data_IF_754195043380
#
_entry.id   IF_754195043380
#
_cell.length_a   1.000
_cell.length_b   1.000
_cell.length_c   1.000
_cell.angle_alpha   90.00
_cell.angle_beta   90.00
_cell.angle_gamma   90.00
#
_symmetry.space_group_name_H-M   'P 1'
#
loop_
_entity.id
_entity.type
_entity.pdbx_description
1 polymer ?
#
# COMPACT_ATOMS: atom_id res chain seq x y z
N UNK A 1 -45.93 -28.38 2.02
CA UNK A 1 -45.72 -27.19 2.42
C UNK A 1 -43.96 -26.48 2.28
N UNK A 2 -43.84 -25.86 1.02
CA UNK A 2 -42.81 -26.17 0.59
C UNK A 2 -42.22 -24.46 0.91
N UNK A 3 -41.68 -23.87 1.67
CA UNK A 3 -40.95 -22.80 2.30
C UNK A 3 -39.65 -22.69 0.96
N UNK A 4 -40.35 -21.94 -0.09
CA UNK A 4 -39.17 -21.21 -1.34
C UNK A 4 -38.98 -19.71 -0.44
N UNK A 5 -37.26 -20.28 0.29
CA UNK A 5 -37.19 -18.92 0.62
C UNK A 5 -36.47 -17.65 -0.36
N UNK A 6 -37.30 -16.59 -0.25
CA UNK A 6 -36.84 -15.45 -0.72
C UNK A 6 -35.57 -15.11 -1.12
N UNK A 7 -34.71 -16.06 -1.73
CA UNK A 7 -33.33 -15.63 -1.13
C UNK A 7 -31.95 -15.02 -1.85
N UNK A 8 -33.26 -14.16 -3.03
CA UNK A 8 -31.98 -13.47 -4.11
C UNK A 8 -31.90 -11.68 -3.05
N UNK A 9 -33.18 -11.68 -2.71
CA UNK A 9 -33.46 -9.97 -2.47
C UNK A 9 -32.60 -9.90 -0.55
N UNK A 10 -32.09 -11.38 -0.01
CA UNK A 10 -31.84 -11.04 1.22
C UNK A 10 -30.19 -11.09 0.75
N UNK A 11 -29.85 -12.01 -0.09
CA UNK A 11 -28.25 -11.68 -0.20
C UNK A 11 -28.18 -10.64 -0.95
N UNK A 12 -28.52 -10.06 -1.91
CA UNK A 12 -28.15 -8.06 -2.13
C UNK A 12 -28.08 -7.37 -0.74
N UNK A 13 -29.36 -7.89 0.32
CA UNK A 13 -29.57 -6.85 1.27
C UNK A 13 -27.90 -7.06 2.25
N UNK A 14 -27.60 -8.11 2.32
CA UNK A 14 -26.26 -8.84 2.90
C UNK A 14 -25.02 -8.44 2.66
N UNK A 15 -24.97 -8.03 1.14
CA UNK A 15 -23.76 -7.53 0.56
C UNK A 15 -23.92 -6.24 0.12
N UNK A 16 -24.95 -5.99 0.33
CA UNK A 16 -24.99 -4.04 0.61
C UNK A 16 -24.97 -3.44 1.67
N UNK A 17 -25.06 -4.12 2.75
CA UNK A 17 -24.82 -3.42 3.96
C UNK A 17 -23.87 -3.03 4.59
N UNK A 18 -23.03 -2.13 3.99
CA UNK A 18 -21.80 -1.62 4.46
C UNK A 18 -22.08 -1.22 5.86
N UNK A 19 -20.81 -1.74 6.25
CA UNK A 19 -21.01 -1.40 7.76
C UNK A 19 -20.08 0.07 7.76
N UNK A 20 -20.46 0.57 9.34
CA UNK A 20 -19.40 1.69 9.59
C UNK A 20 -18.25 1.29 9.42
N UNK A 21 -18.20 0.73 10.32
CA UNK A 21 -16.22 0.39 9.80
C UNK A 21 -16.24 -0.16 8.54
N UNK A 22 -16.65 -0.49 7.59
CA UNK A 22 -16.25 -0.32 5.98
C UNK A 22 -16.27 0.67 5.29
N UNK A 23 -16.86 1.54 5.51
CA UNK A 23 -17.37 3.28 4.96
C UNK A 23 -15.84 3.64 5.69
N UNK A 24 -15.52 4.03 6.94
CA UNK A 24 -14.35 4.31 7.70
C UNK A 24 -13.33 3.77 6.95
N UNK A 25 -12.93 2.28 7.10
CA UNK A 25 -11.70 1.78 5.81
C UNK A 25 -11.58 2.07 4.70
N UNK A 26 -12.96 2.30 3.60
CA UNK A 26 -12.57 2.77 2.62
C UNK A 26 -12.46 4.35 2.31
N UNK A 27 -12.45 5.57 3.76
CA UNK A 27 -12.40 6.25 3.47
C UNK A 27 -10.95 6.48 3.63
N UNK A 28 -10.37 6.50 4.53
CA UNK A 28 -8.21 5.73 4.71
C UNK A 28 -8.36 5.14 3.47
N UNK A 29 -8.74 4.00 2.62
CA UNK A 29 -7.64 3.64 1.30
C UNK A 29 -8.31 5.08 0.55
N UNK A 30 -8.72 5.65 0.06
CA UNK A 30 -8.98 7.14 -0.34
C UNK A 30 -8.29 7.92 0.04
N UNK A 31 -8.05 8.53 1.25
CA UNK A 31 -7.05 9.29 1.55
C UNK A 31 -5.49 9.06 1.29
N UNK A 32 -5.57 7.94 1.19
CA UNK A 32 -4.29 6.99 1.20
C UNK A 32 -3.81 7.09 -0.57
N UNK A 33 -4.83 6.51 -1.29
CA UNK A 33 -4.33 6.33 -2.76
C UNK A 33 -3.89 7.80 -3.62
N UNK A 34 -4.91 8.64 -3.20
CA UNK A 34 -3.93 10.12 -3.75
C UNK A 34 -2.38 10.12 -4.06
N UNK A 35 -2.42 10.94 -5.32
CA UNK A 35 -0.64 11.65 -5.66
C UNK A 35 -0.92 12.38 -5.93
N UNK A 36 -0.71 13.74 -5.36
CA UNK A 36 -0.59 15.47 -5.57
C UNK A 36 0.08 15.20 -7.12
N UNK A 37 -0.24 16.14 -8.20
CA UNK A 37 -0.51 16.37 -9.15
C UNK A 37 1.29 17.09 -9.98
N UNK A 38 1.70 17.95 -8.23
CA UNK A 38 2.23 18.81 -8.79
C UNK A 38 4.02 17.61 -8.47
N UNK A 39 3.86 16.55 -8.01
CA UNK A 39 4.32 16.00 -7.51
C UNK A 39 5.30 15.11 -8.94
N UNK A 40 4.27 15.07 -9.80
CA UNK A 40 4.87 14.73 -11.80
C UNK A 40 5.82 15.61 -12.17
N UNK A 41 5.32 16.87 -11.72
CA UNK A 41 6.39 17.94 -11.95
C UNK A 41 7.70 18.16 -11.61
N UNK A 42 7.72 17.77 -10.47
CA UNK A 42 8.47 18.13 -9.33
C UNK A 42 9.89 17.17 -9.34
N UNK A 43 9.00 15.76 -9.56
CA UNK A 43 10.09 14.88 -9.95
C UNK A 43 10.28 14.68 -11.73
N UNK A 44 9.87 15.49 -12.59
CA UNK A 44 10.31 15.17 -14.14
C UNK A 44 9.75 13.52 -14.27
N UNK A 45 8.38 13.17 -14.21
CA UNK A 45 7.85 11.66 -14.20
C UNK A 45 7.68 11.98 -15.75
N UNK A 46 8.34 11.13 -16.90
CA UNK A 46 8.49 10.71 -18.05
C UNK A 46 7.15 9.83 -18.65
N UNK A 47 7.13 10.22 -19.67
CA UNK A 47 5.94 8.58 -20.11
C UNK A 47 6.98 7.87 -20.83
N UNK A 48 7.58 6.81 -20.95
CA UNK A 48 8.19 6.05 -21.42
C UNK A 48 9.38 5.32 -20.36
N UNK A 49 10.43 4.25 -20.58
CA UNK A 49 11.52 3.33 -19.57
C UNK A 49 12.72 4.00 -19.49
N UNK A 50 13.48 4.87 -20.72
CA UNK A 50 14.69 5.56 -20.87
C UNK A 50 14.62 6.88 -21.60
N UNK A 51 15.51 7.32 -21.08
CA UNK A 51 15.70 8.59 -21.65
C UNK A 51 16.81 8.57 -22.90
N UNK A 52 16.80 9.29 -23.46
CA UNK A 52 18.13 9.69 -24.72
C UNK A 52 19.09 8.66 -24.86
N UNK A 53 19.55 8.62 -23.18
CA UNK A 53 21.05 7.99 -23.25
C UNK A 53 21.14 6.97 -22.50
N UNK A 54 20.15 6.43 -22.62
CA UNK A 54 19.85 5.10 -22.41
C UNK A 54 19.51 4.81 -20.62
N UNK A 55 19.28 5.79 -20.11
CA UNK A 55 19.52 5.49 -18.52
C UNK A 55 17.64 5.51 -18.21
N UNK A 56 17.49 4.74 -17.67
CA UNK A 56 16.18 4.32 -16.96
C UNK A 56 15.83 6.12 -16.11
N UNK A 57 14.12 6.11 -16.63
CA UNK A 57 13.36 7.24 -16.07
C UNK A 57 12.25 7.27 -15.34
N UNK A 58 11.99 8.18 -14.62
CA UNK A 58 10.93 8.08 -13.58
C UNK A 58 9.58 8.56 -14.61
N UNK A 59 8.68 6.89 -14.45
CA UNK A 59 7.53 6.92 -15.24
C UNK A 59 6.53 6.51 -14.42
N UNK A 60 6.66 6.69 -13.17
CA UNK A 60 5.61 7.45 -12.58
C UNK A 60 5.71 6.85 -10.83
N UNK A 61 5.08 7.49 -10.11
CA UNK A 61 4.91 7.53 -8.39
C UNK A 61 3.97 6.75 -7.73
N UNK A 62 3.86 6.11 -6.95
CA UNK A 62 3.85 5.23 -5.85
C UNK A 62 4.04 5.74 -4.41
N UNK A 63 2.91 5.80 -3.20
CA UNK A 63 3.28 6.30 -2.32
C UNK A 63 3.56 4.98 -1.46
N UNK A 64 3.03 3.53 -2.30
CA UNK A 64 2.96 2.28 -1.23
C UNK A 64 4.42 1.96 -0.69
N UNK A 65 5.28 1.54 -1.76
CA UNK A 65 6.49 1.16 -1.86
C UNK A 65 7.42 2.03 -2.63
N UNK A 66 8.83 2.06 -2.14
CA UNK A 66 10.26 2.31 -2.39
C UNK A 66 10.89 1.85 -1.96
N UNK A 67 11.91 1.70 -3.40
CA UNK A 67 13.35 0.89 -3.87
C UNK A 67 14.44 1.36 -4.05
N UNK A 68 14.76 1.45 -3.11
CA UNK A 68 16.44 2.42 -2.53
C UNK A 68 17.58 1.35 -2.67
N UNK A 69 18.22 1.56 -4.16
CA UNK A 69 19.69 1.29 -4.26
C UNK A 69 20.95 2.04 -4.44
N UNK A 70 20.29 3.47 -4.45
CA UNK A 70 21.14 4.46 -4.52
C UNK A 70 21.00 5.63 -3.29
N UNK A 71 21.84 6.15 -3.10
CA UNK A 71 21.83 7.02 -1.92
C UNK A 71 22.94 8.78 -2.45
N UNK A 72 22.25 9.36 -2.18
CA UNK A 72 22.73 11.03 -2.71
C UNK A 72 24.30 11.30 -1.66
N UNK A 73 25.22 11.08 -1.99
CA UNK A 73 26.82 11.60 -1.10
C UNK A 73 27.27 12.62 -1.91
N UNK A 74 27.39 13.61 -1.01
CA UNK A 74 27.90 15.02 -1.56
C UNK A 74 27.77 15.30 -3.08
N UNK A 75 26.17 15.39 -3.24
CA UNK A 75 25.50 15.83 -4.62
C UNK A 75 25.85 14.34 -5.57
N UNK A 76 26.22 13.43 -5.62
CA UNK A 76 26.54 12.30 -6.62
C UNK A 76 25.25 11.17 -6.51
N UNK A 77 24.81 10.21 -6.80
CA UNK A 77 24.11 9.17 -6.76
C UNK A 77 24.99 8.50 -6.55
N UNK A 78 25.45 7.48 -5.40
CA UNK A 78 25.84 6.26 -5.44
C UNK A 78 25.55 4.95 -4.76
N UNK A 79 25.74 3.74 -5.39
CA UNK A 79 25.00 2.63 -4.88
C UNK A 79 25.34 2.58 -3.79
N UNK A 80 24.21 1.87 -2.93
CA UNK A 80 24.13 1.24 -1.65
C UNK A 80 23.56 0.22 -1.87
N UNK A 81 22.98 -0.70 -0.44
CA UNK A 81 22.87 -2.06 -0.44
C UNK A 81 21.12 -1.81 -0.85
N UNK A 82 20.51 -2.70 -1.50
CA UNK A 82 19.17 -2.11 -2.01
C UNK A 82 18.32 -2.78 -0.37
N UNK A 83 17.42 -1.86 -0.26
CA UNK A 83 16.20 -1.53 0.77
C UNK A 83 14.89 -1.44 -0.38
N UNK A 84 13.84 -1.33 0.64
CA UNK A 84 12.79 -2.08 0.17
C UNK A 84 11.91 -1.67 1.92
N UNK A 85 11.30 -0.57 1.32
CA UNK A 85 10.19 0.06 1.80
C UNK A 85 8.72 0.58 1.70
N UNK A 86 7.64 -0.48 2.54
CA UNK A 86 6.44 -0.15 2.58
C UNK A 86 5.95 0.87 3.42
N UNK A 87 5.05 1.82 2.80
CA UNK A 87 4.59 3.20 3.34
C UNK A 87 5.86 3.37 4.24
N UNK A 88 7.04 3.72 4.03
CA UNK A 88 7.65 4.13 5.01
C UNK A 88 8.69 3.45 6.11
N UNK A 89 7.93 2.21 5.84
CA UNK A 89 8.62 1.05 7.35
C UNK A 89 9.73 0.26 5.71
N UNK A 90 10.76 0.09 6.58
CA UNK A 90 11.98 -1.13 6.29
C UNK A 90 11.15 -2.15 6.38
N UNK A 91 11.34 -2.63 4.98
CA UNK A 91 10.91 -4.36 5.09
C UNK A 91 11.46 -5.48 6.14
N UNK A 92 12.94 -4.89 6.63
CA UNK A 92 13.15 -5.53 7.68
C UNK A 92 13.04 -5.88 9.02
N UNK A 93 12.56 -4.98 9.17
CA UNK A 93 11.96 -4.21 10.39
C UNK A 93 10.32 -4.92 10.69
N UNK A 94 9.77 -4.66 9.32
CA UNK A 94 8.41 -5.35 9.52
C UNK A 94 8.56 -6.67 9.53
N UNK A 95 9.12 -7.45 9.06
CA UNK A 95 9.66 -8.81 8.92
C UNK A 95 10.54 -9.45 10.36
N UNK A 96 10.87 -8.78 11.06
CA UNK A 96 11.67 -9.14 12.25
C UNK A 96 10.45 -8.62 13.44
N UNK A 97 9.72 -7.67 13.09
CA UNK A 97 8.20 -7.80 13.90
C UNK A 97 7.25 -9.13 13.74
N UNK A 98 6.61 -9.76 12.59
CA UNK A 98 5.90 -10.38 13.29
C UNK A 98 6.30 -12.02 13.56
N UNK A 99 7.84 -11.97 12.87
CA UNK A 99 8.90 -12.98 13.67
C UNK A 99 9.43 -13.41 14.78
N UNK A 100 9.31 -11.92 15.65
CA UNK A 100 9.25 -11.73 17.22
C UNK A 100 8.48 -12.19 17.87
N UNK A 101 7.02 -11.81 17.24
CA UNK A 101 5.71 -12.25 17.93
C UNK A 101 5.24 -13.59 17.62
N UNK A 102 5.71 -14.42 17.18
CA UNK A 102 5.46 -15.62 16.18
C UNK A 102 4.26 -15.73 15.63
N UNK A 103 3.94 -15.08 15.11
CA UNK A 103 2.64 -14.87 13.84
C UNK A 103 3.07 -14.29 12.49
N UNK A 104 1.98 -15.11 11.11
CA UNK A 104 2.34 -14.48 10.25
C UNK A 104 1.76 -13.10 9.91
N UNK A 105 2.60 -12.73 8.98
CA UNK A 105 2.54 -11.16 8.85
C UNK A 105 1.71 -10.68 7.54
N UNK A 106 0.86 -11.52 7.00
CA UNK A 106 0.30 -11.74 5.72
C UNK A 106 -0.72 -9.86 6.09
N UNK A 107 -1.67 -10.26 7.07
CA UNK A 107 -2.80 -9.40 7.52
C UNK A 107 -2.41 -8.01 7.61
N UNK A 108 -1.36 -7.87 8.91
CA UNK A 108 -0.43 -6.67 8.66
C UNK A 108 -0.29 -6.25 7.83
N UNK A 109 0.62 -6.66 6.96
CA UNK A 109 1.33 -6.06 5.37
C UNK A 109 0.30 -5.62 4.74
N UNK A 110 -0.99 -6.62 4.43
CA UNK A 110 -2.46 -6.15 3.63
C UNK A 110 -2.73 -4.41 4.30
N UNK A 111 -3.41 -4.70 5.23
CA UNK A 111 -3.54 -3.24 6.27
C UNK A 111 -2.43 -2.12 6.17
N UNK A 112 -1.26 -2.45 6.39
CA UNK A 112 0.10 -1.40 6.05
C UNK A 112 -0.36 -0.59 4.45
N UNK A 113 -0.34 -1.59 3.87
CA UNK A 113 -0.40 -1.25 2.28
C UNK A 113 -1.83 -0.28 1.74
N UNK A 114 -2.76 -0.98 2.76
CA UNK A 114 -4.46 -0.28 2.26
C UNK A 114 -4.09 0.92 2.81
N UNK A 115 -4.17 0.84 3.90
CA UNK A 115 -4.23 2.03 4.88
C UNK A 115 -3.47 3.15 5.12
N UNK A 116 -2.38 2.92 5.15
CA UNK A 116 -1.06 3.57 5.40
C UNK A 116 0.05 3.49 6.51
N UNK A 117 -1.03 2.73 7.84
CA UNK A 117 -0.51 2.60 8.79
C UNK A 117 -0.47 1.14 9.06
N UNK A 118 -0.02 0.65 10.35
CA UNK A 118 0.14 -0.76 10.84
C UNK A 118 -1.28 -1.07 11.49
N UNK A 119 -1.79 -2.08 11.67
CA UNK A 119 -3.26 -2.23 12.60
C UNK A 119 -2.72 -2.31 14.21
N UNK A 120 -3.56 -2.13 14.51
CA UNK A 120 -3.61 -2.27 16.33
C UNK A 120 -4.11 -3.68 16.20
N UNK A 121 -3.79 -4.17 17.23
CA UNK A 121 -3.90 -5.96 17.82
C UNK A 121 -5.89 -5.98 17.93
N UNK A 122 -6.44 -5.06 18.01
CA UNK A 122 -7.94 -5.02 17.66
C UNK A 122 -8.41 -5.29 16.24
N UNK A 123 -7.71 -5.15 15.31
CA UNK A 123 -8.38 -4.25 13.91
C UNK A 123 -7.76 -5.77 13.20
N UNK A 124 -6.51 -6.22 13.75
CA UNK A 124 -6.08 -7.62 12.99
C UNK A 124 -7.05 -8.98 13.15
N UNK A 125 -7.87 -8.51 14.98
CA UNK A 125 -8.94 -9.86 15.12
C UNK A 125 -10.16 -9.73 14.07
N UNK A 126 -10.24 -8.55 13.59
CA UNK A 126 -11.40 -8.71 13.09
C UNK A 126 -11.91 -9.23 11.57
#
# INVERSE_FOLDING_TARGET
>A
MTNSVNSAKDLDSILFDISPKIKELAGLCEANTGIDKELFVKHDVKRGLRDVNGKGVLAGLTNISDVCAKKIVNGEEVPCAGNLYYRGYNIKDLVGGFLKEDHFGFEEIAYLLLFGELPSSSELEM
#
